data_IF_541196395327
#
_entry.id   IF_541196395327
#
_cell.length_a   1.000
_cell.length_b   1.000
_cell.length_c   1.000
_cell.angle_alpha   90.00
_cell.angle_beta   90.00
_cell.angle_gamma   90.00
#
_symmetry.space_group_name_H-M   'P 1'
#
loop_
_entity.id
_entity.type
_entity.pdbx_description
1 polymer ?
#
# COMPACT_ATOMS: atom_id res chain seq x y z
N UNK A 1 35.01 -19.50 0.93
CA UNK A 1 33.70 -19.25 0.59
C UNK A 1 32.54 -19.01 1.68
N UNK A 2 32.72 -17.85 2.57
CA UNK A 2 32.18 -17.97 3.94
C UNK A 2 30.64 -17.72 3.30
N UNK A 3 29.94 -19.13 3.74
CA UNK A 3 28.56 -19.26 4.02
C UNK A 3 27.49 -17.74 3.89
N UNK A 4 27.35 -16.78 3.27
CA UNK A 4 26.47 -15.83 3.90
C UNK A 4 25.46 -15.97 4.44
N UNK A 5 24.97 -15.88 5.54
CA UNK A 5 23.86 -16.42 6.74
C UNK A 5 22.42 -15.29 6.16
N UNK A 6 21.32 -15.81 5.47
CA UNK A 6 20.06 -15.37 5.08
C UNK A 6 19.23 -15.28 6.90
N UNK A 7 18.95 -13.92 6.07
CA UNK A 7 18.03 -13.29 7.56
C UNK A 7 16.18 -13.21 6.74
N UNK A 8 15.13 -14.00 7.39
CA UNK A 8 14.27 -13.82 7.05
C UNK A 8 13.45 -13.18 7.83
N UNK A 9 12.49 -12.30 7.50
CA UNK A 9 11.60 -11.08 7.70
C UNK A 9 10.41 -11.38 7.37
N UNK A 10 8.87 -10.98 8.23
CA UNK A 10 8.01 -11.28 8.24
C UNK A 10 7.35 -10.13 8.75
N UNK A 11 6.51 -9.45 7.93
CA UNK A 11 6.05 -8.44 8.04
C UNK A 11 4.28 -8.66 7.97
N UNK A 12 3.86 -8.20 9.20
CA UNK A 12 2.19 -8.57 9.25
C UNK A 12 2.00 -7.03 8.91
N UNK A 13 0.84 -7.33 8.44
CA UNK A 13 -0.13 -5.77 8.01
C UNK A 13 -1.44 -5.85 8.52
N UNK A 14 -1.54 -4.78 8.58
CA UNK A 14 -3.17 -4.15 8.95
C UNK A 14 -3.24 -3.84 7.88
N UNK A 15 -4.60 -3.98 7.08
CA UNK A 15 -5.34 -2.88 6.08
C UNK A 15 -6.32 -2.32 6.36
N UNK A 16 -6.62 -1.20 6.24
CA UNK A 16 -7.60 -0.31 6.47
C UNK A 16 -7.84 0.85 6.16
N UNK A 17 -9.53 0.62 5.28
CA UNK A 17 -10.21 1.23 4.56
C UNK A 17 -10.85 2.03 5.27
N UNK A 18 -11.02 3.43 4.29
CA UNK A 18 -11.32 4.24 4.30
C UNK A 18 -12.92 4.41 3.83
N UNK A 19 -13.93 5.31 4.33
CA UNK A 19 -15.24 5.07 3.87
C UNK A 19 -15.29 5.74 2.72
N UNK A 20 -14.04 6.08 1.58
CA UNK A 20 -14.41 6.51 0.24
C UNK A 20 -14.48 5.26 -0.30
N UNK A 21 -13.43 4.23 0.15
CA UNK A 21 -13.10 2.63 -0.97
C UNK A 21 -14.55 2.09 -0.16
N UNK A 22 -15.30 2.17 0.65
CA UNK A 22 -16.51 1.88 1.09
C UNK A 22 -17.74 2.22 -0.15
N UNK A 23 -17.71 3.15 0.20
CA UNK A 23 -18.57 4.40 -0.89
C UNK A 23 -18.45 3.96 -2.28
N UNK A 24 -17.10 3.71 -2.77
CA UNK A 24 -16.88 3.49 -4.07
C UNK A 24 -17.36 1.64 -4.33
N UNK A 25 -17.17 0.45 -3.68
CA UNK A 25 -17.59 -0.41 -3.55
C UNK A 25 -19.27 -0.95 -3.41
N UNK A 26 -19.95 0.11 -2.50
CA UNK A 26 -21.24 -0.54 -2.71
C UNK A 26 -21.95 1.01 -3.40
N UNK A 27 -21.26 1.53 -4.16
CA UNK A 27 -22.33 2.56 -5.42
C UNK A 27 -22.10 1.50 -6.49
N UNK A 28 -21.35 0.05 -6.69
CA UNK A 28 -21.62 -0.86 -7.56
C UNK A 28 -22.84 -1.95 -7.02
N UNK A 29 -23.81 -2.03 -7.87
CA UNK A 29 -24.64 -2.87 -8.19
C UNK A 29 -25.46 -3.05 -6.37
N UNK A 30 -26.57 -3.16 -6.87
CA UNK A 30 -26.91 -4.01 -5.16
C UNK A 30 -26.60 -4.63 -4.40
N UNK A 31 -25.66 -4.89 -3.92
CA UNK A 31 -25.12 -5.31 -3.05
C UNK A 31 -25.16 -4.70 -1.52
N UNK A 32 -25.51 -6.18 -0.67
CA UNK A 32 -25.79 -5.92 0.65
C UNK A 32 -24.43 -5.38 1.39
N UNK A 33 -24.30 -5.18 2.75
CA UNK A 33 -23.13 -4.71 3.25
C UNK A 33 -22.02 -5.66 3.27
N UNK A 34 -22.51 -7.11 3.62
CA UNK A 34 -21.75 -8.58 3.30
C UNK A 34 -20.97 -8.34 2.55
N UNK A 35 -21.48 -8.43 0.85
CA UNK A 35 -21.04 -8.69 0.01
C UNK A 35 -19.66 -7.69 -0.39
N UNK A 36 -20.41 -6.11 0.21
CA UNK A 36 -19.11 -5.48 -0.62
C UNK A 36 -18.22 -5.38 0.77
N UNK A 37 -18.03 -5.83 1.58
CA UNK A 37 -17.28 -6.06 3.26
C UNK A 37 -16.52 -7.35 2.17
N UNK A 38 -17.24 -8.55 1.61
CA UNK A 38 -16.26 -9.45 0.78
C UNK A 38 -15.70 -8.79 0.01
N UNK A 39 -16.35 -7.86 -0.97
CA UNK A 39 -15.52 -7.55 -2.39
C UNK A 39 -14.29 -6.73 -1.97
N UNK A 40 -14.73 -5.88 -0.82
CA UNK A 40 -13.03 -5.44 -0.71
C UNK A 40 -11.91 -5.97 -0.23
N UNK A 41 -12.12 -7.32 0.95
CA UNK A 41 -11.70 -8.31 1.73
C UNK A 41 -11.15 -8.68 0.30
N UNK A 42 -11.56 -9.67 -0.28
CA UNK A 42 -10.71 -10.20 -1.93
C UNK A 42 -9.93 -8.99 -2.71
N UNK A 43 -10.23 -8.08 -2.81
CA UNK A 43 -9.71 -6.78 -3.76
C UNK A 43 -8.41 -6.39 -2.98
N UNK A 44 -8.61 -6.22 -1.84
CA UNK A 44 -7.36 -5.58 -1.12
C UNK A 44 -6.38 -7.10 -0.64
N UNK A 45 -6.91 -8.37 -0.47
CA UNK A 45 -6.11 -9.22 -0.81
C UNK A 45 -5.32 -9.99 -1.50
N UNK A 46 -5.53 -9.66 -2.58
CA UNK A 46 -5.15 -9.47 -3.68
C UNK A 46 -3.70 -8.43 -3.67
N UNK A 47 -4.33 -7.30 -3.77
CA UNK A 47 -3.41 -5.85 -3.37
C UNK A 47 -1.85 -6.42 -2.77
N UNK A 48 -2.40 -6.91 -1.50
CA UNK A 48 -1.34 -7.27 -0.25
C UNK A 48 -0.57 -8.63 -1.04
N UNK A 49 -0.80 -9.59 -1.39
CA UNK A 49 -0.42 -10.77 -2.51
C UNK A 49 0.61 -9.99 -3.48
N UNK A 50 0.17 -8.92 -4.35
CA UNK A 50 0.93 -8.59 -5.69
C UNK A 50 1.94 -7.74 -4.41
N UNK A 51 1.47 -6.93 -3.47
CA UNK A 51 3.13 -6.30 -2.80
C UNK A 51 3.83 -7.61 -2.41
N UNK A 52 3.31 -8.53 -1.53
CA UNK A 52 4.47 -9.67 -1.47
C UNK A 52 5.26 -10.25 -2.29
N UNK A 53 4.22 -10.18 -3.47
CA UNK A 53 5.34 -10.97 -4.89
C UNK A 53 6.77 -10.00 -5.07
N UNK A 54 6.37 -8.67 -5.71
CA UNK A 54 7.21 -7.58 -5.42
C UNK A 54 8.06 -7.72 -4.34
N UNK A 55 8.15 -8.13 -2.87
CA UNK A 55 9.12 -8.12 -2.16
C UNK A 55 9.63 -9.63 -2.19
N UNK A 56 9.23 -10.35 -2.50
CA UNK A 56 9.80 -12.04 -3.13
C UNK A 56 10.88 -11.69 -4.06
N UNK A 57 10.22 -11.15 -5.04
CA UNK A 57 11.32 -10.37 -6.16
C UNK A 57 12.72 -10.02 -6.01
N UNK A 58 13.11 -9.70 -4.87
CA UNK A 58 14.30 -9.37 -4.41
C UNK A 58 15.37 -10.53 -4.53
N UNK A 59 16.32 -10.36 -5.65
CA UNK A 59 17.21 -11.24 -5.77
C UNK A 59 18.37 -10.82 -5.08
N UNK A 60 18.52 -11.08 -3.79
CA UNK A 60 19.43 -11.18 -3.07
C UNK A 60 19.69 -12.30 -1.73
N UNK A 61 20.67 -13.22 -1.84
CA UNK A 61 20.58 -14.19 -1.11
C UNK A 61 20.90 -14.35 0.67
N UNK A 62 20.79 -12.90 0.93
CA UNK A 62 21.02 -12.74 2.69
C UNK A 62 19.61 -12.32 3.25
N UNK A 63 18.41 -11.86 2.47
CA UNK A 63 17.56 -11.30 2.88
C UNK A 63 16.49 -11.94 2.09
N UNK A 64 15.24 -12.31 3.42
CA UNK A 64 14.10 -12.64 2.37
C UNK A 64 12.85 -11.83 3.19
N UNK A 65 11.82 -11.19 2.45
CA UNK A 65 10.95 -10.61 3.01
C UNK A 65 9.69 -10.83 2.77
N UNK A 66 8.94 -11.28 3.66
CA UNK A 66 7.26 -11.99 3.36
C UNK A 66 6.11 -10.48 4.11
N UNK A 67 5.36 -10.59 3.13
CA UNK A 67 4.57 -9.56 3.76
C UNK A 67 2.78 -10.66 4.03
N UNK A 68 2.39 -10.28 4.58
CA UNK A 68 1.62 -11.13 5.64
C UNK A 68 0.39 -10.39 5.85
N UNK A 69 -0.61 -10.47 5.68
CA UNK A 69 -2.08 -10.15 5.63
C UNK A 69 -2.78 -10.35 7.15
N UNK A 70 -2.79 -9.30 8.16
CA UNK A 70 -2.84 -9.91 9.37
C UNK A 70 -4.21 -9.85 10.03
N UNK A 71 -5.00 -8.44 9.43
CA UNK A 71 -6.12 -8.20 9.66
C UNK A 71 -6.72 -7.06 8.61
N UNK A 72 -8.37 -6.63 8.47
CA UNK A 72 -8.93 -5.99 7.89
C UNK A 72 -9.89 -4.96 8.67
N UNK A 73 -9.77 -3.45 8.24
CA UNK A 73 -10.47 -2.85 9.50
C UNK A 73 -11.20 -1.83 8.56
N UNK A 74 -12.55 -1.83 8.65
CA UNK A 74 -13.10 -1.83 7.29
C UNK A 74 -14.19 -0.71 7.91
N UNK A 75 -14.06 0.96 7.38
CA UNK A 75 -15.07 2.22 8.27
C UNK A 75 -16.03 2.56 6.93
N UNK A 76 -17.45 2.32 7.18
CA UNK A 76 -17.96 2.53 6.40
C UNK A 76 -18.88 3.70 6.09
N UNK A 77 -18.52 4.85 7.13
CA UNK A 77 -19.33 5.98 7.45
C UNK A 77 -17.82 7.25 8.21
N UNK A 78 -17.97 8.54 7.53
CA UNK A 78 -17.07 9.82 7.32
C UNK A 78 -16.70 9.92 8.98
N UNK A 79 -17.71 9.33 9.87
CA UNK A 79 -17.49 10.18 11.25
C UNK A 79 -17.27 9.07 12.22
N UNK A 80 -16.77 7.98 11.73
CA UNK A 80 -16.08 6.76 12.63
C UNK A 80 -14.68 6.62 12.46
N UNK A 81 -14.02 7.23 11.59
CA UNK A 81 -12.44 7.52 11.66
C UNK A 81 -12.67 8.60 12.33
N UNK A 82 -11.86 8.85 13.06
CA UNK A 82 -11.88 9.98 14.41
C UNK A 82 -10.80 10.90 13.07
N UNK A 83 -11.72 12.55 12.30
CA UNK A 83 -11.21 13.68 11.82
C UNK A 83 -11.46 13.27 10.49
N UNK A 84 -11.66 12.55 10.05
CA UNK A 84 -12.04 11.86 8.33
C UNK A 84 -13.06 13.54 7.64
N UNK A 85 -13.89 13.69 8.58
CA UNK A 85 -15.33 15.08 7.92
C UNK A 85 -14.81 16.48 8.06
N UNK A 86 -13.25 16.86 8.74
CA UNK A 86 -13.19 18.53 8.58
C UNK A 86 -12.17 18.59 7.60
N UNK A 87 -11.49 17.90 6.92
CA UNK A 87 -10.31 17.68 5.83
C UNK A 87 -10.44 17.25 4.37
N UNK A 88 -11.51 16.98 3.75
CA UNK A 88 -12.02 16.29 2.49
C UNK A 88 -12.41 17.80 1.61
N UNK A 89 -11.51 18.42 1.32
CA UNK A 89 -11.85 19.12 0.28
C UNK A 89 -12.71 18.47 -1.30
N UNK A 90 -13.31 19.34 -1.84
CA UNK A 90 -14.14 18.78 -2.80
C UNK A 90 -14.18 20.44 -4.37
N UNK A 91 -13.77 19.82 -5.24
CA UNK A 91 -13.14 20.70 -6.22
C UNK A 91 -13.90 19.79 -7.43
N UNK A 92 -14.33 20.56 -8.21
CA UNK A 92 -15.23 20.33 -9.48
C UNK A 92 -15.51 19.00 -9.53
N UNK A 93 -16.25 18.28 -8.08
CA UNK A 93 -16.85 17.17 -8.48
C UNK A 93 -15.24 15.81 -7.67
N UNK A 94 -14.08 16.54 -7.75
CA UNK A 94 -13.10 15.39 -6.83
C UNK A 94 -12.91 15.65 -6.11
N UNK A 95 -12.81 14.43 -4.87
CA UNK A 95 -12.71 14.43 -3.79
C UNK A 95 -11.24 14.75 -3.22
N UNK A 96 -10.39 15.23 -2.55
CA UNK A 96 -9.16 15.39 -2.16
C UNK A 96 -8.73 15.75 -0.41
N UNK A 97 -7.72 14.89 -0.24
CA UNK A 97 -7.23 14.94 1.10
C UNK A 97 -6.23 15.15 1.53
N UNK A 98 -5.68 16.18 2.34
CA UNK A 98 -4.66 16.62 2.52
C UNK A 98 -3.80 14.85 3.20
N UNK A 99 -2.80 14.84 2.72
CA UNK A 99 -2.02 13.46 2.93
C UNK A 99 -1.54 13.57 4.39
N UNK A 100 -0.80 14.78 4.70
CA UNK A 100 -0.28 14.91 6.21
C UNK A 100 -0.98 14.90 7.37
N UNK A 101 -2.07 15.74 7.30
CA UNK A 101 -3.07 15.62 8.29
C UNK A 101 -3.74 14.26 8.55
N UNK A 102 -4.04 14.05 7.28
CA UNK A 102 -4.73 12.10 7.41
C UNK A 102 -3.83 11.32 7.81
N UNK A 103 -2.75 11.44 7.29
CA UNK A 103 -1.79 10.29 7.63
C UNK A 103 -0.87 10.66 9.37
N UNK A 104 -1.51 11.51 10.03
CA UNK A 104 -1.00 11.97 11.13
C UNK A 104 -2.66 11.76 12.28
N UNK A 105 -3.70 11.96 11.64
CA UNK A 105 -4.87 11.12 12.53
C UNK A 105 -4.91 9.24 12.57
N UNK A 106 -4.39 9.32 11.03
CA UNK A 106 -4.31 7.30 10.92
C UNK A 106 -3.30 7.14 12.36
N UNK A 107 -1.75 7.83 12.14
CA UNK A 107 -1.26 7.31 13.26
C UNK A 107 -1.71 7.64 14.64
N UNK A 108 -2.35 8.28 15.25
CA UNK A 108 -3.07 8.35 16.33
C UNK A 108 -4.08 7.44 16.36
N UNK A 109 -4.79 6.81 15.38
CA UNK A 109 -5.69 5.95 15.79
C UNK A 109 -5.29 4.48 15.87
N UNK A 110 -4.37 4.01 14.99
CA UNK A 110 -3.44 3.04 15.48
C UNK A 110 -2.30 3.00 16.97
N UNK A 111 -2.66 3.73 17.54
CA UNK A 111 -2.37 3.71 18.52
C UNK A 111 -2.97 3.59 19.99
N UNK A 112 -4.27 3.89 19.48
CA UNK A 112 -5.52 4.06 20.05
C UNK A 112 -6.57 2.75 20.01
N UNK A 113 -6.00 2.50 19.06
CA UNK A 113 -6.88 0.71 18.61
C UNK A 113 -6.73 -0.11 19.62
N UNK A 114 -8.26 -0.61 20.00
CA UNK A 114 -8.29 -1.77 20.58
C UNK A 114 -7.90 -2.92 20.29
N UNK A 115 -6.63 -3.42 21.05
CA UNK A 115 -5.83 -4.72 20.63
C UNK A 115 -6.36 -6.02 21.09
N UNK A 116 -7.66 -5.98 21.41
CA UNK A 116 -8.08 -7.17 21.50
C UNK A 116 -9.37 -7.31 20.36
N UNK A 117 -9.21 -6.32 19.40
CA UNK A 117 -10.23 -6.41 18.34
C UNK A 117 -8.68 -6.18 17.13
N UNK A 118 -8.23 -5.35 16.74
CA UNK A 118 -6.75 -5.57 16.12
C UNK A 118 -5.74 -6.34 15.95
N UNK A 119 -5.64 -7.72 15.96
CA UNK A 119 -4.42 -8.44 16.45
C UNK A 119 -3.25 -7.27 15.82
N UNK A 120 -2.08 -8.00 16.63
CA UNK A 120 -0.73 -6.86 16.44
C UNK A 120 -0.08 -6.77 15.13
N UNK A 121 0.08 -5.82 14.82
CA UNK A 121 1.15 -5.74 13.28
C UNK A 121 2.15 -4.89 13.51
N UNK A 122 2.99 -5.31 12.08
CA UNK A 122 3.69 -4.76 12.39
C UNK A 122 3.88 -3.30 11.24
N UNK A 123 3.10 -3.03 10.31
CA UNK A 123 2.97 -1.98 10.08
C UNK A 123 1.28 -1.86 9.53
N UNK A 124 0.53 -0.75 9.09
CA UNK A 124 -0.50 -0.68 8.85
C UNK A 124 -0.93 0.24 7.50
N UNK A 125 -1.86 -0.18 7.03
CA UNK A 125 -1.66 0.37 5.44
C UNK A 125 -3.24 0.75 4.88
N UNK A 126 -3.33 1.90 5.33
CA UNK A 126 -4.72 2.75 5.12
C UNK A 126 -5.08 3.41 3.49
N UNK A 127 -6.09 2.68 2.84
CA UNK A 127 -6.12 2.83 1.86
C UNK A 127 -7.56 4.04 1.45
N UNK A 128 -7.14 5.08 0.53
CA UNK A 128 -8.94 5.84 0.37
C UNK A 128 -8.69 6.11 -1.64
N UNK A 129 -9.98 6.34 -2.13
CA UNK A 129 -9.95 6.87 -3.33
C UNK A 129 -10.48 8.42 -3.52
N UNK A 130 -10.02 9.21 -2.50
CA UNK A 130 -10.00 10.65 -2.53
C UNK A 130 -8.56 11.10 -2.79
N UNK A 131 -8.30 11.99 -3.97
CA UNK A 131 -6.62 12.35 -4.79
C UNK A 131 -5.91 12.87 -2.91
N UNK A 132 -4.73 12.69 -3.37
CA UNK A 132 -3.78 12.64 -1.86
C UNK A 132 -3.50 14.18 -2.22
N UNK A 133 -2.93 15.34 -1.35
CA UNK A 133 -1.63 16.09 -1.48
C UNK A 133 -1.11 16.89 -0.48
N UNK A 134 0.10 17.10 -0.99
CA UNK A 134 0.74 17.79 0.50
C UNK A 134 1.19 19.35 0.37
N UNK A 135 1.03 20.12 0.92
CA UNK A 135 0.88 21.51 0.84
C UNK A 135 -0.55 22.23 -0.01
N UNK A 136 -0.35 22.37 -1.47
CA UNK A 136 -1.46 22.51 -1.79
C UNK A 136 -1.63 21.87 -3.18
N UNK A 137 -2.89 21.40 -3.19
CA UNK A 137 -3.83 20.58 -4.27
C UNK A 137 -3.91 20.80 -5.69
N UNK A 138 -3.07 21.95 -6.22
CA UNK A 138 -3.33 22.59 -8.06
C UNK A 138 -1.12 21.66 -7.88
N UNK A 139 -0.50 21.57 -7.22
CA UNK A 139 0.98 21.68 -7.41
C UNK A 139 1.69 20.14 -6.98
N UNK A 140 1.10 19.66 -5.98
CA UNK A 140 1.42 18.61 -5.23
C UNK A 140 0.94 17.33 -4.98
N UNK A 141 0.01 17.02 -6.12
CA UNK A 141 -0.57 15.52 -5.58
C UNK A 141 0.51 14.63 -5.52
N UNK A 142 -0.10 13.50 -4.57
CA UNK A 142 0.92 12.35 -4.23
C UNK A 142 0.09 11.00 -4.51
N UNK A 143 0.52 9.33 -4.70
CA UNK A 143 -0.23 8.34 -4.58
C UNK A 143 0.13 7.87 -3.24
N UNK A 144 1.10 8.63 -2.22
CA UNK A 144 0.94 7.61 -1.19
C UNK A 144 1.92 8.51 -0.21
N UNK A 145 2.15 8.36 1.49
CA UNK A 145 2.71 8.61 2.01
C UNK A 145 3.02 7.62 3.10
N UNK A 146 4.62 7.40 3.67
CA UNK A 146 5.22 6.97 4.79
C UNK A 146 5.99 7.48 5.62
N UNK A 147 5.97 7.28 6.75
CA UNK A 147 7.27 7.37 7.40
C UNK A 147 8.53 6.75 7.11
N UNK A 148 9.36 7.42 7.15
CA UNK A 148 10.42 6.30 6.77
C UNK A 148 11.33 5.57 8.27
N UNK A 149 11.78 4.43 7.96
CA UNK A 149 11.87 3.17 9.13
C UNK A 149 11.08 3.54 10.22
N UNK A 150 10.10 3.51 9.61
CA UNK A 150 8.73 3.37 10.77
C UNK A 150 8.64 2.30 11.41
N UNK A 151 9.14 0.79 10.65
CA UNK A 151 8.79 -0.63 10.94
C UNK A 151 8.41 -1.08 12.48
N UNK A 152 7.66 -1.40 13.01
CA UNK A 152 7.21 -1.51 14.21
C UNK A 152 7.32 -0.21 15.51
N UNK A 153 7.58 0.86 15.20
CA UNK A 153 7.47 1.91 15.87
C UNK A 153 6.02 2.16 16.65
N UNK A 154 5.57 2.74 17.49
CA UNK A 154 4.09 2.61 18.01
C UNK A 154 3.52 3.89 17.30
N UNK A 155 3.72 4.97 16.34
CA UNK A 155 3.50 5.97 15.66
C UNK A 155 3.75 5.69 14.03
N UNK A 156 4.89 5.38 13.71
CA UNK A 156 5.39 5.80 12.36
C UNK A 156 5.38 4.59 11.65
N UNK A 157 4.66 3.09 11.84
CA UNK A 157 4.28 1.96 11.49
C UNK A 157 2.96 2.60 10.39
N UNK A 158 3.23 3.26 9.54
CA UNK A 158 2.05 3.44 8.97
C UNK A 158 2.54 3.90 7.26
N UNK A 159 1.27 3.51 6.61
CA UNK A 159 1.03 4.41 5.21
C UNK A 159 -0.04 4.36 4.98
N UNK A 160 -0.67 5.36 4.03
CA UNK A 160 -1.73 6.04 3.33
C UNK A 160 -1.42 5.89 2.06
N UNK A 161 -2.24 5.62 1.40
CA UNK A 161 -2.50 4.93 -0.43
C UNK A 161 -3.62 5.37 -1.20
N UNK A 162 -2.97 5.79 -1.96
CA UNK A 162 -4.73 6.05 -3.30
C UNK A 162 -4.87 5.09 -3.82
N UNK A 163 -5.80 4.28 -3.46
CA UNK A 163 -6.28 3.38 -4.05
C UNK A 163 -7.10 3.11 -5.15
N UNK A 164 -6.10 3.49 -6.59
CA UNK A 164 -6.56 3.95 -7.92
C UNK A 164 -7.04 2.15 -8.76
N UNK A 165 -6.47 1.99 -9.77
CA UNK A 165 -6.42 0.64 -10.47
C UNK A 165 -5.48 -0.23 -9.45
N UNK A 166 -5.40 -1.55 -9.48
CA UNK A 166 -4.86 -2.74 -9.24
C UNK A 166 -3.56 -2.83 -9.19
N UNK A 167 -3.07 -2.42 -10.24
CA UNK A 167 -1.43 -2.44 -10.18
C UNK A 167 -0.79 -1.32 -9.92
N UNK A 168 -0.83 0.01 -9.91
CA UNK A 168 -0.02 1.10 -9.26
C UNK A 168 -0.69 1.27 -8.02
N UNK A 169 -1.73 0.33 -7.37
CA UNK A 169 -2.02 0.54 -5.86
C UNK A 169 -1.37 -0.51 -4.97
N UNK A 170 -0.83 -1.91 -5.79
CA UNK A 170 0.21 -2.65 -5.54
C UNK A 170 1.52 -1.79 -5.27
N UNK A 171 2.14 -1.11 -6.59
CA UNK A 171 3.48 -0.64 -6.64
C UNK A 171 3.43 0.79 -5.25
N UNK A 172 2.45 1.28 -5.56
CA UNK A 172 2.55 2.57 -4.60
C UNK A 172 2.38 1.76 -2.75
N UNK A 173 1.61 0.59 -2.44
CA UNK A 173 1.83 0.65 -1.46
C UNK A 173 3.21 -0.15 -1.63
N UNK A 174 3.68 -1.12 -1.93
CA UNK A 174 5.18 -1.18 -2.18
C UNK A 174 5.73 -0.39 -1.75
N UNK A 175 6.02 0.75 -2.73
CA UNK A 175 7.07 2.10 -2.28
C UNK A 175 7.07 2.16 -0.82
N UNK A 176 5.19 2.76 -0.77
CA UNK A 176 5.45 3.46 0.54
C UNK A 176 5.83 2.19 1.91
N UNK A 177 5.55 0.98 1.39
CA UNK A 177 5.96 0.16 2.55
C UNK A 177 7.52 0.09 2.62
N UNK A 178 8.15 0.43 1.51
CA UNK A 178 9.81 0.72 1.28
C UNK A 178 10.25 1.70 1.72
N UNK A 179 9.65 2.87 1.98
CA UNK A 179 9.98 3.39 3.10
C UNK A 179 10.10 3.15 4.56
N UNK A 180 8.54 2.61 4.83
CA UNK A 180 8.93 2.38 6.07
C UNK A 180 9.99 1.44 6.80
N UNK A 181 10.36 0.45 5.63
CA UNK A 181 11.47 -0.42 6.12
C UNK A 181 12.54 0.04 5.69
N UNK A 182 12.82 1.21 5.20
CA UNK A 182 14.32 2.58 5.61
C UNK A 182 14.51 3.05 4.29
N UNK A 183 13.84 2.38 3.35
CA UNK A 183 14.34 3.07 1.92
C UNK A 183 13.88 4.68 1.54
N UNK A 184 14.88 4.56 1.29
CA UNK A 184 14.75 6.78 0.45
C UNK A 184 14.16 6.77 -0.99
N UNK A 185 13.73 7.38 -2.17
CA UNK A 185 14.22 7.67 -2.98
C UNK A 185 15.56 6.99 -3.88
N UNK A 186 15.52 6.63 -4.89
CA UNK A 186 16.41 6.53 -6.09
C UNK A 186 16.98 7.35 -6.33
N UNK A 187 18.15 7.51 -6.01
CA UNK A 187 19.08 8.77 -6.42
C UNK A 187 18.71 10.33 -5.02
N UNK A 188 18.33 9.78 -4.28
CA UNK A 188 18.63 10.52 -3.38
C UNK A 188 20.16 10.71 -2.50
N UNK A 189 20.32 11.61 -1.96
CA UNK A 189 21.79 11.94 -1.34
C UNK A 189 21.83 11.75 -0.22
N UNK A 190 20.49 10.94 0.93
CA UNK A 190 20.57 10.74 1.95
C UNK A 190 21.03 9.08 1.96
N UNK A 191 21.47 8.31 1.02
CA UNK A 191 21.24 6.67 1.39
C UNK A 191 21.14 6.16 0.13
N UNK A 192 20.66 7.29 -1.25
CA UNK A 192 20.32 6.24 -2.42
C UNK A 192 21.27 7.17 -3.72
N UNK A 193 22.24 7.70 -3.77
CA UNK A 193 22.72 8.45 -4.20
C UNK A 193 23.44 7.81 -5.60
N UNK A 194 24.15 6.50 -5.20
CA UNK A 194 24.49 5.07 -6.13
C UNK A 194 23.48 4.50 -6.90
N UNK A 195 21.91 4.46 -7.03
CA UNK A 195 21.03 3.79 -7.09
C UNK A 195 20.19 5.30 -8.34
N UNK A 196 20.94 5.07 -9.88
CA UNK A 196 20.01 6.40 -10.46
C UNK A 196 18.48 6.61 -10.66
N UNK A 197 18.16 7.52 -10.62
CA UNK A 197 16.60 7.21 -10.78
C UNK A 197 15.95 7.41 -11.54
N UNK A 198 16.76 7.35 -12.86
CA UNK A 198 16.42 6.89 -13.96
C UNK A 198 16.16 5.40 -14.73
N UNK A 199 16.95 5.22 -13.53
CA UNK A 199 16.41 2.89 -13.62
C UNK A 199 15.09 2.56 -13.01
N UNK A 200 14.41 3.75 -12.76
CA UNK A 200 12.91 3.27 -12.48
C UNK A 200 12.71 2.12 -11.63
N UNK A 201 13.36 2.10 -10.76
CA UNK A 201 12.72 0.92 -9.77
C UNK A 201 11.69 1.18 -8.89
N UNK A 202 11.25 0.64 -8.18
CA UNK A 202 9.91 1.18 -7.24
C UNK A 202 10.21 1.93 -6.64
N UNK A 203 11.45 2.35 -6.18
CA UNK A 203 11.25 3.37 -4.93
C UNK A 203 11.54 4.59 -6.13
N UNK A 204 11.24 5.67 -6.80
CA UNK A 204 11.32 5.99 -7.91
C UNK A 204 10.04 7.16 -7.48
N UNK A 205 10.75 8.23 -7.18
CA UNK A 205 10.00 9.37 -6.82
C UNK A 205 9.21 9.83 -7.46
N UNK A 206 8.68 9.79 -8.70
CA UNK A 206 7.54 10.54 -9.61
C UNK A 206 7.01 8.83 -9.81
N UNK A 207 5.34 9.63 -9.75
CA UNK A 207 4.41 8.15 -10.20
C UNK A 207 4.61 7.86 -11.49
N UNK A 208 4.42 5.92 -11.82
CA UNK A 208 4.94 5.45 -12.95
C UNK A 208 4.20 6.21 -14.01
N UNK A 209 4.34 7.12 -14.90
CA UNK A 209 3.42 7.21 -15.89
C UNK A 209 3.34 6.05 -16.70
N UNK A 210 2.57 5.90 -17.43
CA UNK A 210 2.32 4.58 -18.53
C UNK A 210 2.37 5.21 -20.13
N UNK A 211 2.72 6.62 -20.20
CA UNK A 211 2.22 7.28 -21.21
C UNK A 211 4.01 7.14 -22.20
N UNK A 212 4.34 6.85 -21.62
CA UNK A 212 5.99 7.31 -22.46
C UNK A 212 6.44 6.17 -23.10
N UNK A 213 7.79 7.21 -24.18
CA UNK A 213 8.53 6.58 -25.27
C UNK A 213 9.64 5.83 -24.75
N UNK A 214 10.36 5.69 -23.26
CA UNK A 214 11.37 5.58 -23.27
C UNK A 214 11.34 3.85 -22.85
N UNK A 215 12.51 2.76 -22.66
CA UNK A 215 12.38 1.83 -22.35
C UNK A 215 11.68 1.55 -20.76
N UNK A 216 10.55 1.59 -20.95
CA UNK A 216 9.54 2.21 -19.52
C UNK A 216 9.22 1.14 -18.45
N UNK A 217 9.84 -0.09 -18.77
CA UNK A 217 9.03 -1.45 -18.22
C UNK A 217 10.38 -2.32 -17.07
N UNK A 218 11.69 -1.81 -17.52
CA UNK A 218 12.35 -3.12 -17.11
C UNK A 218 12.24 -3.32 -15.47
N UNK A 219 12.40 -2.26 -14.86
CA UNK A 219 12.67 -2.87 -13.04
C UNK A 219 11.48 -1.87 -12.38
N UNK A 220 10.55 -1.64 -12.99
CA UNK A 220 9.04 -0.73 -12.47
C UNK A 220 8.45 -1.81 -11.45
N UNK A 221 9.04 -3.28 -11.44
CA UNK A 221 8.84 -3.92 -10.36
C UNK A 221 9.78 -4.64 -9.57
N UNK A 222 10.85 -4.07 -9.54
CA UNK A 222 12.12 -4.77 -8.63
C UNK A 222 12.45 -3.51 -7.95
N UNK A 223 12.92 -4.02 -6.59
CA UNK A 223 13.66 -3.08 -6.20
C UNK A 223 15.25 -2.90 -6.17
N UNK A 224 15.59 -1.61 -6.04
CA UNK A 224 17.36 -0.89 -6.17
C UNK A 224 17.92 -1.64 -5.36
N UNK A 225 19.46 -1.90 -5.39
CA UNK A 225 20.37 -2.70 -4.72
C UNK A 225 20.46 -1.69 -3.46
N UNK A 226 19.84 -0.10 -3.11
CA UNK A 226 19.90 0.90 -1.94
C UNK A 226 18.95 0.41 -1.65
N UNK A 227 17.50 0.31 -2.30
CA UNK A 227 16.52 -0.11 -1.51
C UNK A 227 16.69 -1.37 -0.54
N UNK A 228 17.63 -2.50 -1.02
CA UNK A 228 17.36 -3.90 -0.48
C UNK A 228 18.36 -3.51 0.89
N UNK A 229 19.62 -2.59 0.63
CA UNK A 229 20.55 -2.42 1.48
C UNK A 229 19.82 -1.59 2.82
N UNK A 230 19.24 -0.83 1.94
CA UNK A 230 18.86 -0.03 3.57
C UNK A 230 17.51 -0.93 4.18
N UNK A 231 16.45 -1.77 3.48
CA UNK A 231 15.97 -2.91 4.29
C UNK A 231 16.64 -3.53 5.27
N UNK A 232 17.62 -4.38 4.79
CA UNK A 232 18.74 -5.25 5.58
C UNK A 232 19.16 -4.16 6.83
N UNK A 233 19.33 -2.96 6.55
CA UNK A 233 20.42 -2.07 8.21
C UNK A 233 18.68 -1.91 8.53
N UNK A 234 17.74 -1.24 8.46
CA UNK A 234 16.24 -1.34 9.09
C UNK A 234 15.85 -2.75 10.11
N UNK A 235 15.71 -3.55 9.06
CA UNK A 235 15.28 -5.18 10.34
C UNK A 235 15.65 -6.26 10.72
N UNK A 236 17.53 -5.17 11.15
CA UNK A 236 17.92 -6.41 11.53
C UNK A 236 17.66 -6.45 12.52
N UNK A 237 17.49 -5.34 13.09
CA UNK A 237 17.75 -4.88 14.50
C UNK A 237 16.01 -5.20 15.20
N UNK A 238 15.31 -5.14 14.31
CA UNK A 238 13.76 -5.54 14.97
C UNK A 238 13.28 -6.52 15.21
N UNK A 239 12.91 -6.94 16.34
CA UNK A 239 12.44 -8.45 16.84
C UNK A 239 10.91 -8.70 16.01
N UNK A 240 9.94 -7.79 16.48
CA UNK A 240 8.57 -7.70 15.86
C UNK A 240 8.45 -8.45 14.48
N UNK A 241 9.43 -8.49 13.36
CA UNK A 241 9.36 -8.77 11.85
C UNK A 241 10.16 -10.04 12.08
N UNK A 242 10.60 -11.04 13.28
CA UNK A 242 11.59 -12.33 13.01
C UNK A 242 10.48 -13.02 13.34
N UNK A 243 8.98 -13.12 13.79
CA UNK A 243 8.70 -14.20 13.94
C UNK A 243 7.55 -14.35 13.04
N UNK A 244 7.05 -15.51 11.89
CA UNK A 244 6.75 -16.12 10.74
C UNK A 244 5.04 -15.44 10.71
N UNK A 245 4.35 -15.27 12.01
CA UNK A 245 3.01 -14.90 12.09
C UNK A 245 1.89 -15.92 11.58
N UNK A 246 0.83 -15.67 11.43
CA UNK A 246 -0.14 -16.06 10.58
C UNK A 246 -1.08 -14.85 9.84
N UNK A 247 -1.11 -15.77 8.90
CA UNK A 247 -2.44 -15.31 8.46
C UNK A 247 -4.05 -14.76 8.99
N UNK A 248 -4.17 -13.81 9.25
CA UNK A 248 -5.45 -13.44 9.95
C UNK A 248 -6.32 -14.65 10.17
N UNK A 249 -6.90 -15.04 8.35
CA UNK A 249 -8.07 -15.82 8.17
C UNK A 249 -7.36 -16.38 6.75
N UNK A 250 -7.08 -17.83 7.46
CA UNK A 250 -6.41 -18.78 6.19
C UNK A 250 -6.96 -19.34 5.09
N UNK A 251 -8.76 -19.89 5.72
CA UNK A 251 -9.60 -19.93 4.62
C UNK A 251 -10.35 -19.27 3.75
N UNK A 252 -10.12 -18.07 3.97
CA UNK A 252 -10.93 -16.96 3.38
C UNK A 252 -9.57 -16.71 2.20
N UNK A 253 -8.13 -16.30 2.85
CA UNK A 253 -7.25 -16.01 2.02
C UNK A 253 -7.18 -17.40 0.81
N UNK A 254 -7.06 -18.66 1.35
CA UNK A 254 -7.34 -19.77 0.61
C UNK A 254 -7.84 -19.77 -0.83
N UNK A 255 -9.08 -19.29 -0.41
CA UNK A 255 -10.85 -19.07 -1.20
C UNK A 255 -10.75 -17.68 -1.99
N UNK A 256 -10.07 -16.36 -1.73
CA UNK A 256 -9.33 -15.55 -3.03
C UNK A 256 -8.34 -16.20 -3.55
N UNK A 257 -7.28 -16.07 -3.55
CA UNK A 257 -6.27 -17.00 -4.22
C UNK A 257 -6.18 -17.68 -5.13
N UNK A 258 -7.70 -18.59 -5.09
CA UNK A 258 -8.07 -19.15 -6.45
C UNK A 258 -8.10 -18.72 -7.18
N UNK A 259 -8.49 -17.41 -7.59
CA UNK A 259 -9.28 -16.41 -8.86
C UNK A 259 -7.54 -15.65 -8.72
N UNK A 260 -7.24 -15.51 -10.25
CA UNK A 260 -6.43 -14.45 -10.71
C UNK A 260 -7.00 -13.13 -10.86
N UNK A 261 -6.09 -12.01 -10.22
CA UNK A 261 -6.06 -10.62 -9.98
C UNK A 261 -6.67 -10.12 -11.48
N UNK A 262 -6.78 -10.72 -12.30
CA UNK A 262 -8.07 -10.29 -13.96
C UNK A 262 -9.08 -10.75 -13.47
N UNK A 263 -9.79 -11.78 -12.93
CA UNK A 263 -11.01 -11.73 -12.69
C UNK A 263 -11.51 -11.22 -11.13
N UNK A 264 -10.92 -10.98 -10.71
CA UNK A 264 -11.69 -9.59 -9.27
C UNK A 264 -11.07 -7.86 -9.97
N UNK A 265 -10.30 -8.21 -10.48
CA UNK A 265 -9.95 -6.42 -11.43
C UNK A 265 -10.49 -6.93 -12.75
N UNK A 266 -11.69 -6.79 -13.10
CA UNK A 266 -12.08 -6.70 -14.33
C UNK A 266 -12.37 -5.52 -15.23
N UNK A 267 -11.30 -5.51 -16.74
CA UNK A 267 -11.24 -4.81 -17.57
C UNK A 267 -12.11 -3.49 -17.50
N UNK A 268 -13.58 -3.67 -17.11
CA UNK A 268 -14.49 -2.71 -16.60
C UNK A 268 -14.43 -2.03 -15.34
N UNK A 269 -13.95 -2.73 -14.85
CA UNK A 269 -13.57 -2.15 -13.30
C UNK A 269 -12.45 -1.53 -13.18
N UNK A 270 -11.48 -1.85 -13.60
CA UNK A 270 -10.34 -1.13 -14.06
C UNK A 270 -10.57 0.00 -15.13
N UNK A 271 -11.39 0.60 -16.01
CA UNK A 271 -11.92 1.44 -16.38
C UNK A 271 -12.65 2.46 -15.56
N UNK A 272 -13.65 2.01 -14.77
CA UNK A 272 -14.75 2.38 -14.41
C UNK A 272 -13.73 3.02 -13.24
N UNK A 273 -12.28 2.48 -12.03
CA UNK A 273 -11.81 3.25 -10.83
C UNK A 273 -10.79 4.20 -12.21
N UNK A 274 -10.22 3.93 -13.41
CA UNK A 274 -9.60 4.88 -13.75
C UNK A 274 -10.11 6.45 -14.22
N UNK A 275 -11.28 6.38 -14.69
CA UNK A 275 -12.04 7.68 -15.99
C UNK A 275 -13.32 7.68 -14.73
N UNK A 276 -13.55 7.33 -14.01
CA UNK A 276 -15.11 7.00 -13.66
C UNK A 276 -16.66 6.00 -13.98
N UNK A 277 -17.19 6.56 -13.35
CA UNK A 277 -18.98 5.55 -13.40
C UNK A 277 -19.18 5.12 -14.85
N UNK A 278 -18.90 6.06 -15.59
CA UNK A 278 -19.75 5.87 -17.12
C UNK A 278 -18.57 4.81 -18.35
N UNK A 279 -17.25 4.35 -17.60
CA UNK A 279 -16.09 4.20 -18.44
C UNK A 279 -15.89 2.97 -18.19
N UNK A 280 -16.14 2.05 -19.78
CA UNK A 280 -16.31 0.45 -19.59
C UNK A 280 -15.07 0.53 -20.51
N UNK A 281 -14.60 -0.91 -20.61
CA UNK A 281 -13.52 -1.39 -21.49
C UNK A 281 -14.21 -1.54 -22.59
N UNK A 282 -13.25 -0.96 -24.00
CA UNK A 282 -14.30 -1.29 -25.49
C UNK A 282 -12.92 -1.72 -26.01
N UNK A 283 -12.88 -3.27 -26.13
CA UNK A 283 -12.10 -3.98 -27.31
C UNK A 283 -12.03 -3.64 -28.34
#
# INVERSE_FOLDING_TARGET
KTRQQRHDYYIKVAVVIDSGVWDFYASNVQSTDEQVRKNIREAYSHIINGVNLLYKSIDDPSISITIILQHFTIFQQKDLFPHTNSKVVTENGTKYLNANLYSLDFSQWVQTVDKTVVPVFDHAMLFTVYELYTGSIDKNLISGISPIAGVCDAVKKISLILSTHYYRTVITAAHELGHNLGAEHDGNKEGATECPPDERFIMYHLPHSLNGTTPFYKNTWLFSTCSVESFKKTLISKECVKDQGSVYDTDEWTMFMRKEPGYVFTPNMQCYILYGPHHVYYG
#
